data_IF_090417539263
#
_entry.id   IF_090417539263
#
_cell.length_a   1.000
_cell.length_b   1.000
_cell.length_c   1.000
_cell.angle_alpha   90.00
_cell.angle_beta   90.00
_cell.angle_gamma   90.00
#
_symmetry.space_group_name_H-M   'P 1'
#
loop_
_entity.id
_entity.type
_entity.pdbx_description
1 polymer ?
#
# COMPACT_ATOMS: atom_id res chain seq x y z
N UNK A 1 5.21 -35.86 -5.68
CA UNK A 1 5.89 -34.79 -6.24
C UNK A 1 5.72 -33.40 -6.79
N UNK A 2 4.06 -33.75 -7.44
CA UNK A 2 3.67 -32.29 -7.22
C UNK A 2 3.09 -31.05 -6.17
N UNK A 3 3.50 -32.03 -4.81
CA UNK A 3 3.07 -31.14 -3.96
C UNK A 3 4.62 -30.63 -3.62
N UNK A 4 6.06 -31.00 -4.12
CA UNK A 4 6.87 -29.90 -3.83
C UNK A 4 7.10 -29.17 -5.09
N UNK A 5 6.81 -29.60 -6.22
CA UNK A 5 7.13 -28.40 -6.94
C UNK A 5 5.85 -27.36 -6.78
N UNK A 6 4.97 -27.32 -6.33
CA UNK A 6 3.81 -26.16 -6.01
C UNK A 6 4.82 -25.49 -4.82
N UNK A 7 5.20 -25.78 -3.63
CA UNK A 7 5.51 -25.88 -2.49
C UNK A 7 6.82 -24.90 -3.05
N UNK A 8 7.75 -25.65 -3.66
CA UNK A 8 8.95 -24.48 -4.35
C UNK A 8 8.81 -23.00 -5.22
N UNK A 9 7.76 -23.21 -6.20
CA UNK A 9 6.91 -22.49 -7.02
C UNK A 9 6.52 -21.10 -6.34
N UNK A 10 6.28 -21.44 -4.98
CA UNK A 10 5.68 -19.89 -3.85
C UNK A 10 7.25 -19.08 -3.41
N UNK A 11 8.49 -19.74 -3.66
CA UNK A 11 9.32 -19.46 -3.19
C UNK A 11 9.49 -19.86 -1.85
N UNK A 12 9.00 -21.18 -0.93
CA UNK A 12 9.77 -21.53 0.39
C UNK A 12 10.92 -22.63 0.08
N UNK A 13 11.65 -22.42 1.13
CA UNK A 13 12.29 -23.29 1.44
C UNK A 13 11.77 -25.19 1.74
N UNK A 14 12.46 -25.69 0.93
CA UNK A 14 12.08 -26.84 1.26
C UNK A 14 13.50 -27.72 1.11
N UNK A 15 13.48 -28.89 2.15
CA UNK A 15 14.62 -29.54 2.28
C UNK A 15 14.30 -30.80 1.76
N UNK A 16 15.26 -31.78 0.92
CA UNK A 16 14.96 -33.31 0.46
C UNK A 16 14.22 -34.21 1.27
N UNK A 17 14.74 -34.29 2.89
CA UNK A 17 14.07 -34.58 4.23
C UNK A 17 12.58 -34.25 4.39
N UNK A 18 12.22 -33.06 3.64
CA UNK A 18 10.79 -32.99 3.84
C UNK A 18 9.55 -33.88 3.66
N UNK A 19 8.89 -34.16 4.26
CA UNK A 19 7.70 -35.30 4.31
C UNK A 19 6.12 -34.53 3.67
N UNK A 20 5.40 -35.78 3.08
CA UNK A 20 4.46 -34.83 2.67
C UNK A 20 3.66 -33.98 3.74
N UNK A 21 3.56 -34.18 4.72
CA UNK A 21 3.06 -33.61 5.67
C UNK A 21 4.05 -32.20 5.93
N UNK A 22 5.41 -32.14 5.94
CA UNK A 22 6.06 -31.31 6.41
C UNK A 22 5.58 -30.06 5.29
N UNK A 23 5.48 -30.70 3.85
CA UNK A 23 5.22 -29.92 2.70
C UNK A 23 3.92 -29.02 2.66
N UNK A 24 3.02 -29.74 3.02
CA UNK A 24 1.53 -29.47 2.87
C UNK A 24 1.70 -28.42 4.42
N UNK A 25 2.37 -28.19 5.21
CA UNK A 25 2.53 -27.61 6.47
C UNK A 25 2.51 -25.93 6.15
N UNK A 26 4.09 -26.24 5.39
CA UNK A 26 4.79 -25.38 4.71
C UNK A 26 3.89 -24.12 3.56
N UNK A 27 2.58 -25.35 2.95
CA UNK A 27 2.33 -24.66 1.79
C UNK A 27 1.32 -23.59 2.61
N UNK A 28 0.74 -24.40 3.51
CA UNK A 28 -0.65 -23.50 4.75
C UNK A 28 -0.17 -22.72 5.12
N UNK A 29 1.08 -22.62 5.96
CA UNK A 29 1.70 -21.67 6.34
C UNK A 29 1.99 -19.90 5.99
N UNK A 30 2.32 -20.34 4.25
CA UNK A 30 2.65 -19.78 3.53
C UNK A 30 1.07 -18.98 3.17
N UNK A 31 0.18 -19.92 2.47
CA UNK A 31 -1.00 -18.91 2.18
C UNK A 31 -1.55 -17.84 3.71
N UNK A 32 -1.10 -18.74 5.17
CA UNK A 32 -2.26 -17.76 6.22
C UNK A 32 -0.78 -16.51 6.20
N UNK A 33 0.11 -16.86 5.95
CA UNK A 33 1.08 -15.79 6.08
C UNK A 33 0.90 -14.62 5.05
N UNK A 34 0.59 -15.18 3.97
CA UNK A 34 0.34 -13.91 2.91
C UNK A 34 -0.90 -13.42 2.75
N UNK A 35 -2.38 -14.40 3.39
CA UNK A 35 -3.56 -13.68 3.93
C UNK A 35 -3.68 -12.79 4.70
N UNK A 36 -2.74 -12.68 5.78
CA UNK A 36 -2.22 -11.86 6.78
C UNK A 36 -1.78 -10.41 6.53
N UNK A 37 -0.79 -10.54 5.57
CA UNK A 37 -0.32 -9.27 4.36
C UNK A 37 -1.17 -8.29 3.65
N UNK A 38 -2.33 -9.51 3.06
CA UNK A 38 -3.26 -8.75 2.37
C UNK A 38 -4.07 -7.94 3.06
N UNK A 39 -4.61 -8.39 3.89
CA UNK A 39 -5.93 -7.81 5.05
C UNK A 39 -5.27 -6.63 5.73
N UNK A 40 -3.86 -6.40 6.15
CA UNK A 40 -3.06 -5.24 6.77
C UNK A 40 -2.93 -4.21 5.69
N UNK A 41 -2.87 -5.01 4.55
CA UNK A 41 -2.84 -3.51 3.71
C UNK A 41 -4.15 -3.01 3.09
N UNK A 42 -4.84 -3.79 2.95
CA UNK A 42 -6.48 -3.74 2.65
C UNK A 42 -6.85 -2.68 3.48
N UNK A 43 -6.70 -3.04 4.79
CA UNK A 43 -7.11 -1.74 6.01
C UNK A 43 -6.96 -0.45 5.36
N UNK A 44 -5.49 -0.46 4.69
CA UNK A 44 -4.76 0.67 4.43
C UNK A 44 -4.99 1.38 3.36
N UNK A 45 -5.42 0.42 2.32
CA UNK A 45 -5.65 0.63 1.05
C UNK A 45 -7.12 1.62 1.04
N UNK A 46 -7.87 0.77 1.86
CA UNK A 46 -9.33 1.00 1.95
C UNK A 46 -9.76 2.30 2.62
N UNK A 47 -8.41 3.30 3.31
CA UNK A 47 -8.20 4.12 3.75
C UNK A 47 -7.98 4.86 2.79
N UNK A 48 -7.23 5.38 2.21
CA UNK A 48 -6.76 5.80 0.88
C UNK A 48 -7.43 6.08 0.23
N UNK A 49 -8.29 4.93 -0.59
CA UNK A 49 -9.36 4.86 -1.45
C UNK A 49 -10.31 5.70 -0.91
N UNK A 50 -10.91 5.78 -0.04
CA UNK A 50 -12.00 6.50 0.98
C UNK A 50 -11.29 7.97 1.02
N UNK A 51 -10.40 8.29 1.27
CA UNK A 51 -9.93 9.70 1.63
C UNK A 51 -10.03 10.32 -0.38
N UNK A 52 -9.78 9.62 -0.81
CA UNK A 52 -8.98 10.05 -2.41
C UNK A 52 -10.69 10.43 -2.85
N UNK A 53 -11.62 9.35 -2.44
CA UNK A 53 -13.03 9.16 -3.39
C UNK A 53 -14.04 10.86 -2.48
N UNK A 54 -13.24 11.15 -1.13
CA UNK A 54 -14.08 12.18 -0.33
C UNK A 54 -13.16 13.75 -1.10
N UNK A 55 -11.63 13.73 -1.44
CA UNK A 55 -11.07 14.78 -2.32
C UNK A 55 -11.32 15.35 -3.23
N UNK A 56 -11.62 13.89 -4.52
CA UNK A 56 -11.95 13.73 -5.46
C UNK A 56 -13.66 14.70 -5.90
N UNK A 57 -14.75 14.34 -4.83
CA UNK A 57 -16.07 14.87 -5.20
C UNK A 57 -16.06 15.95 -4.12
N UNK A 58 -15.30 16.64 -3.20
CA UNK A 58 -15.53 17.66 -2.93
C UNK A 58 -14.54 18.90 -3.43
N UNK A 59 -12.87 18.70 -3.80
CA UNK A 59 -12.41 19.50 -3.33
C UNK A 59 -11.47 19.67 -4.96
N UNK A 60 -11.79 19.04 -5.81
CA UNK A 60 -11.32 18.78 -6.88
C UNK A 60 -12.28 18.90 -8.39
N UNK A 61 -12.23 20.07 -8.85
CA UNK A 61 -12.83 20.47 -10.09
C UNK A 61 -13.38 19.50 -11.07
N UNK A 62 -14.09 19.31 -11.77
CA UNK A 62 -14.47 18.04 -12.68
C UNK A 62 -13.76 18.23 -13.87
N UNK A 63 -13.18 19.72 -14.26
CA UNK A 63 -12.92 19.59 -15.67
C UNK A 63 -10.93 19.19 -15.04
N UNK A 64 -10.59 18.90 -13.73
CA UNK A 64 -9.60 18.57 -13.35
C UNK A 64 -8.99 17.10 -13.18
N UNK A 65 -7.62 16.99 -13.42
CA UNK A 65 -7.45 15.69 -13.23
C UNK A 65 -8.08 15.11 -11.84
N UNK A 66 -8.59 13.96 -12.03
CA UNK A 66 -8.74 13.50 -10.28
C UNK A 66 -7.45 12.53 -9.66
N UNK A 67 -7.97 12.55 -8.50
CA UNK A 67 -6.82 11.26 -7.95
C UNK A 67 -7.08 10.00 -8.00
N UNK A 68 -6.42 8.79 -7.85
CA UNK A 68 -6.03 7.48 -8.04
C UNK A 68 -6.01 7.00 -6.90
N UNK A 69 -6.35 5.81 -6.57
CA UNK A 69 -5.29 4.91 -5.67
C UNK A 69 -4.96 4.08 -6.71
N UNK A 70 -3.55 3.66 -7.21
CA UNK A 70 -3.06 2.05 -7.65
C UNK A 70 -3.14 0.99 -6.54
N UNK A 71 -3.93 0.23 -6.80
CA UNK A 71 -3.26 -1.16 -6.08
C UNK A 71 -2.60 -2.10 -6.36
N UNK A 72 -0.92 -2.62 -6.23
CA UNK A 72 -0.90 -2.90 -6.54
C UNK A 72 -0.12 -4.31 -5.16
N UNK A 73 -1.39 -4.06 -3.96
CA UNK A 73 -1.37 -5.65 -2.82
C UNK A 73 -0.93 -6.78 -3.25
N UNK A 74 -1.29 -7.34 -4.32
CA UNK A 74 -0.82 -8.47 -4.67
C UNK A 74 0.67 -8.83 -5.68
N UNK A 75 0.75 -7.76 -6.21
CA UNK A 75 2.07 -7.81 -6.99
C UNK A 75 3.54 -7.67 -6.01
N UNK A 76 3.24 -6.35 -5.62
CA UNK A 76 4.48 -6.26 -4.95
C UNK A 76 4.16 -5.23 -3.64
N UNK A 77 2.92 -6.32 -2.75
CA UNK A 77 2.79 -5.35 -1.48
C UNK A 77 2.70 -4.11 -1.34
N UNK A 78 1.93 -3.12 -2.20
CA UNK A 78 1.81 -1.64 -1.96
C UNK A 78 0.40 -1.29 -2.61
N UNK A 79 0.48 0.37 -2.38
CA UNK A 79 -0.33 0.98 -3.28
C UNK A 79 0.23 2.53 -3.12
N UNK A 80 -0.71 3.12 -4.03
CA UNK A 80 -0.01 4.39 -3.88
C UNK A 80 -1.14 5.45 -4.56
N UNK A 81 -0.95 6.75 -4.59
CA UNK A 81 -2.16 8.01 -5.17
C UNK A 81 -1.01 8.48 -5.86
N UNK A 82 -2.02 8.60 -7.28
CA UNK A 82 -1.20 9.64 -8.25
C UNK A 82 -2.63 10.33 -9.08
N UNK A 83 -1.77 11.28 -9.96
CA UNK A 83 -3.38 11.30 -10.67
C UNK A 83 -3.70 11.00 -11.99
N UNK A 84 -5.20 11.03 -12.45
CA UNK A 84 -5.49 10.29 -13.34
C UNK A 84 -4.73 10.31 -14.82
N UNK A 85 -4.08 11.30 -14.93
CA UNK A 85 -3.31 11.65 -16.31
C UNK A 85 -2.00 11.81 -15.55
N UNK A 86 -1.84 11.31 -14.39
CA UNK A 86 0.18 11.23 -14.47
C UNK A 86 0.38 9.78 -14.67
N UNK A 87 1.66 9.16 -14.89
CA UNK A 87 2.68 7.95 -14.75
C UNK A 87 2.42 7.57 -13.16
N UNK A 88 2.66 6.13 -13.07
CA UNK A 88 2.50 5.43 -12.33
C UNK A 88 3.97 6.22 -11.16
N UNK A 89 5.51 6.46 -12.12
CA UNK A 89 6.84 6.87 -11.32
C UNK A 89 6.29 8.30 -11.14
N UNK A 90 5.26 8.90 -10.78
CA UNK A 90 4.51 10.21 -10.68
C UNK A 90 3.71 10.15 -9.47
N UNK A 91 3.99 8.96 -8.26
CA UNK A 91 3.01 8.72 -7.53
C UNK A 91 3.31 10.37 -6.60
N UNK A 92 2.66 10.29 -5.38
CA UNK A 92 2.35 11.10 -4.86
C UNK A 92 2.21 10.32 -3.08
N UNK A 93 2.27 10.09 -3.27
CA UNK A 93 1.86 9.02 -1.65
C UNK A 93 2.08 7.39 -1.93
N UNK A 94 2.86 6.83 -1.60
CA UNK A 94 3.58 5.32 -1.83
C UNK A 94 3.14 4.96 -0.36
N UNK A 95 2.75 3.64 -0.44
CA UNK A 95 2.40 2.90 1.04
C UNK A 95 2.64 1.53 0.79
N UNK A 96 3.74 1.11 1.57
CA UNK A 96 3.86 -0.24 1.47
C UNK A 96 3.83 -1.13 2.94
N UNK A 97 4.30 -2.42 2.79
CA UNK A 97 4.63 -3.06 3.94
C UNK A 97 6.52 -2.97 3.81
N UNK A 98 7.13 -2.72 5.55
CA UNK A 98 7.94 -2.52 5.14
C UNK A 98 8.71 -3.75 5.07
N UNK A 99 8.44 -5.15 5.92
CA UNK A 99 8.73 -6.68 6.37
C UNK A 99 7.34 -7.38 5.23
N UNK A 100 7.95 -8.64 5.43
CA UNK A 100 7.25 -9.55 4.95
C UNK A 100 6.05 -10.28 6.16
N UNK A 101 6.42 -9.65 7.08
CA UNK A 101 5.89 -10.51 8.43
C UNK A 101 5.06 -9.02 8.84
N UNK A 102 3.29 -9.46 8.71
CA UNK A 102 2.55 -8.51 8.95
C UNK A 102 2.54 -8.00 10.40
N UNK A 103 3.38 -9.06 11.54
CA UNK A 103 3.10 -8.65 12.93
C UNK A 103 4.19 -8.16 13.12
N UNK A 104 4.96 -8.13 12.89
CA UNK A 104 6.13 -7.80 12.95
C UNK A 104 6.63 -6.49 11.98
N UNK A 105 6.75 -6.05 11.10
CA UNK A 105 6.44 -5.32 10.11
C UNK A 105 5.46 -3.93 10.26
N UNK A 106 6.07 -2.83 9.15
CA UNK A 106 5.75 -1.44 9.85
C UNK A 106 5.01 -1.15 8.44
N UNK A 107 3.66 0.09 8.23
CA UNK A 107 3.74 0.39 7.25
C UNK A 107 4.29 1.43 6.96
N UNK A 108 5.00 1.57 6.21
CA UNK A 108 5.67 2.81 5.52
C UNK A 108 4.90 3.74 4.44
N UNK A 109 4.60 5.04 4.90
CA UNK A 109 3.88 5.90 3.89
C UNK A 109 5.40 7.12 3.21
N UNK A 110 5.77 6.49 1.87
CA UNK A 110 6.81 8.11 1.40
C UNK A 110 5.92 9.02 0.70
N UNK A 111 6.23 10.52 1.00
CA UNK A 111 5.41 11.49 0.72
C UNK A 111 6.26 11.97 -0.05
N UNK A 112 5.86 12.60 -1.59
CA UNK A 112 6.73 13.14 -2.12
C UNK A 112 5.43 14.39 -2.41
N UNK A 113 4.32 14.53 -1.94
CA UNK A 113 3.01 15.48 -2.40
C UNK A 113 3.64 16.64 -1.92
N UNK A 114 4.44 17.62 -1.26
CA UNK A 114 5.29 18.34 -1.36
C UNK A 114 6.58 18.39 -1.72
N UNK A 115 6.77 18.62 -3.39
CA UNK A 115 8.07 18.88 -3.89
C UNK A 115 9.12 19.51 -3.05
N UNK A 116 9.03 20.21 -2.09
CA UNK A 116 9.80 20.92 -1.47
C UNK A 116 10.56 20.46 -0.25
N UNK A 117 9.67 19.25 0.15
CA UNK A 117 9.85 18.07 1.20
C UNK A 117 9.52 17.10 1.81
N UNK A 118 10.35 16.21 0.84
CA UNK A 118 9.84 14.51 0.86
C UNK A 118 10.36 14.25 2.66
N UNK A 119 9.35 13.07 2.38
CA UNK A 119 9.39 12.84 3.73
C UNK A 119 8.72 11.07 3.86
N UNK A 120 9.29 10.54 5.04
CA UNK A 120 8.73 8.87 5.02
C UNK A 120 8.37 9.00 6.59
N UNK A 121 7.38 8.33 6.69
CA UNK A 121 6.69 7.68 8.03
C UNK A 121 6.52 6.38 7.86
N UNK A 122 6.72 6.25 9.72
CA UNK A 122 6.36 4.19 9.25
C UNK A 122 4.91 4.78 10.30
N UNK A 123 4.40 3.47 10.34
CA UNK A 123 2.98 2.97 11.29
C UNK A 123 3.40 1.96 11.90
N UNK A 124 2.63 1.13 12.81
CA UNK A 124 2.48 0.03 13.22
C UNK A 124 0.90 -0.32 12.57
N UNK A 125 1.04 -1.12 11.89
CA UNK A 125 -0.13 -2.36 11.53
C UNK A 125 -1.20 -1.68 11.99
N UNK A 126 -1.71 -1.78 13.23
CA UNK A 126 -2.56 -1.48 14.32
C UNK A 126 -3.04 -0.21 14.31
N UNK A 127 -2.09 1.25 13.90
CA UNK A 127 -2.04 2.33 13.88
C UNK A 127 -3.18 3.41 12.96
N UNK A 128 -3.95 2.32 12.41
CA UNK A 128 -4.97 2.72 11.63
C UNK A 128 -5.20 4.15 11.13
N UNK A 129 -5.61 4.34 12.78
CA UNK A 129 -5.89 6.12 12.75
C UNK A 129 -5.03 7.30 12.60
N UNK A 130 -4.26 6.48 12.94
CA UNK A 130 -3.48 7.56 13.04
C UNK A 130 -2.24 7.86 11.45
N UNK A 131 -2.01 6.99 11.43
CA UNK A 131 -1.84 6.90 9.74
C UNK A 131 -2.99 7.67 8.70
N UNK A 132 -4.37 7.62 8.68
CA UNK A 132 -5.11 7.94 8.04
C UNK A 132 -5.44 9.87 8.63
N UNK A 133 -5.00 9.94 9.81
CA UNK A 133 -5.15 11.48 10.20
C UNK A 133 -3.56 12.30 9.31
N UNK A 134 -2.75 11.42 9.38
CA UNK A 134 -1.06 11.83 8.48
C UNK A 134 -1.81 11.39 6.96
N UNK A 135 -2.44 11.01 6.76
CA UNK A 135 -2.86 11.15 5.14
C UNK A 135 -3.97 12.67 4.61
N UNK A 136 -5.11 12.35 6.09
CA UNK A 136 -5.70 13.53 5.27
C UNK A 136 -4.84 15.58 5.19
N UNK A 137 -3.99 14.96 6.19
CA UNK A 137 -3.29 16.23 6.78
C UNK A 137 -2.63 16.55 5.06
N UNK A 138 -1.43 15.46 4.98
CA UNK A 138 -1.19 15.41 4.32
C UNK A 138 -1.30 15.97 2.35
N UNK A 139 -3.05 15.17 2.34
CA UNK A 139 -3.11 15.25 1.06
C UNK A 139 -4.52 16.57 0.97
N UNK A 140 -4.90 17.16 2.01
CA UNK A 140 -5.50 18.35 2.24
C UNK A 140 -4.61 19.62 1.74
N UNK A 141 -3.44 19.51 2.79
CA UNK A 141 -2.33 20.30 2.40
C UNK A 141 -1.85 20.59 1.18
N UNK A 142 -1.83 19.49 0.09
CA UNK A 142 -1.54 19.11 -0.98
C UNK A 142 -2.69 20.31 -1.73
N UNK A 143 -3.57 19.63 -1.89
CA UNK A 143 -4.49 20.20 -2.64
C UNK A 143 -4.41 21.86 -2.02
N UNK A 144 -4.66 22.66 -0.96
CA UNK A 144 -4.68 23.94 -0.54
C UNK A 144 -3.20 24.31 -1.65
N UNK A 145 -2.05 23.83 -1.64
CA UNK A 145 -0.67 24.16 -2.32
C UNK A 145 -1.48 24.14 -3.63
N UNK A 146 -1.86 23.91 -4.25
CA UNK A 146 -2.04 23.33 -5.69
C UNK A 146 -3.34 25.07 -5.89
N UNK A 147 -4.15 24.58 -5.37
CA UNK A 147 -5.30 26.11 -5.61
C UNK A 147 -4.92 26.89 -5.15
N UNK A 148 -3.65 27.44 -4.31
CA UNK A 148 -2.69 28.38 -4.20
C UNK A 148 -2.22 29.08 -5.49
N UNK A 149 -1.44 28.36 -5.84
CA UNK A 149 -0.77 28.08 -7.14
C UNK A 149 -1.34 28.82 -8.36
N UNK A 150 -2.87 28.49 -8.85
CA UNK A 150 -3.86 29.10 -9.49
C UNK A 150 -4.27 30.17 -9.45
N UNK A 151 -4.47 30.71 -8.28
CA UNK A 151 -4.89 31.74 -7.47
C UNK A 151 -3.43 33.31 -7.82
N UNK A 152 -2.27 32.91 -8.08
CA UNK A 152 -1.68 33.71 -8.26
C UNK A 152 -1.25 33.76 -9.86
#
# INVERSE_FOLDING_TARGET
QKIRERVESLGVEISDTDTKEDLLQKEKEYASHRQTIELVLESFYRSANSLVFQLNKRYIPKHKSILRVIDRRYESNECFIRYDDSPDEDWLILIYLEDSDATKGKIVVENKANPEKHETKSFETKDIFTYSDYLVDTMTAHIDRERQKKAS
#
